data_IF_931682563593
#
_entry.id   IF_931682563593
#
_cell.length_a   1.000
_cell.length_b   1.000
_cell.length_c   1.000
_cell.angle_alpha   90.00
_cell.angle_beta   90.00
_cell.angle_gamma   90.00
#
_symmetry.space_group_name_H-M   'P 1'
#
loop_
_entity.id
_entity.type
_entity.pdbx_description
1 polymer ?
#
# COMPACT_ATOMS: atom_id res chain seq x y z
N UNK A 1 10.49 -28.86 10.37
CA UNK A 1 10.91 -28.56 9.15
C UNK A 1 9.99 -28.35 7.79
N UNK A 2 9.25 -30.37 8.29
CA UNK A 2 8.14 -30.65 6.98
C UNK A 2 7.12 -29.45 7.54
N UNK A 3 6.17 -29.06 8.37
CA UNK A 3 5.12 -28.79 8.99
C UNK A 3 5.48 -27.09 8.50
N UNK A 4 6.71 -26.69 8.61
CA UNK A 4 6.32 -25.00 8.12
C UNK A 4 6.40 -25.12 6.76
N UNK A 5 6.93 -25.86 5.78
CA UNK A 5 6.91 -25.77 4.23
C UNK A 5 5.48 -25.97 4.11
N UNK A 6 4.59 -26.93 4.73
CA UNK A 6 3.50 -27.43 4.26
C UNK A 6 2.24 -25.95 4.80
N UNK A 7 2.78 -25.30 5.64
CA UNK A 7 2.03 -23.98 6.06
C UNK A 7 2.10 -22.85 5.12
N UNK A 8 3.36 -22.51 4.84
CA UNK A 8 3.87 -21.89 3.99
C UNK A 8 2.96 -22.82 2.60
N UNK A 9 3.28 -23.63 1.86
CA UNK A 9 2.57 -23.79 0.55
C UNK A 9 1.47 -23.51 0.71
N UNK A 10 0.62 -23.85 1.65
CA UNK A 10 -0.73 -23.41 1.65
C UNK A 10 -1.21 -22.26 1.69
N UNK A 11 -0.36 -21.03 2.47
CA UNK A 11 -0.41 -19.65 2.65
C UNK A 11 -0.29 -19.34 0.94
N UNK A 12 0.73 -19.82 0.37
CA UNK A 12 1.20 -18.85 -1.04
C UNK A 12 -0.02 -19.82 -2.05
N UNK A 13 -0.52 -20.45 -1.62
CA UNK A 13 -1.52 -21.64 -2.80
C UNK A 13 -3.08 -20.48 -2.06
N UNK A 14 -2.96 -20.42 -1.24
CA UNK A 14 -4.50 -19.93 -0.72
C UNK A 14 -4.41 -17.89 -1.60
N UNK A 15 -3.37 -17.63 -1.31
CA UNK A 15 -3.44 -16.49 -1.67
C UNK A 15 -2.73 -15.98 -3.12
N UNK A 16 -2.63 -16.87 -3.53
CA UNK A 16 -2.24 -17.11 -5.36
C UNK A 16 -3.69 -16.97 -5.92
N UNK A 17 -4.79 -17.81 -5.16
CA UNK A 17 -5.94 -18.57 -5.57
C UNK A 17 -6.44 -17.39 -5.53
N UNK A 18 -6.68 -16.47 -4.58
CA UNK A 18 -7.05 -15.18 -4.33
C UNK A 18 -7.00 -14.12 -5.70
N UNK A 19 -6.01 -13.69 -5.26
CA UNK A 19 -5.37 -12.96 -6.80
C UNK A 19 -6.38 -13.20 -7.98
N UNK A 20 -5.80 -14.64 -8.32
CA UNK A 20 -6.49 -15.22 -9.25
C UNK A 20 -7.42 -14.95 -9.28
N UNK A 21 -8.20 -14.96 -8.33
CA UNK A 21 -9.74 -15.03 -8.27
C UNK A 21 -10.34 -13.11 -8.55
N UNK A 22 -9.51 -12.15 -7.75
CA UNK A 22 -9.77 -10.95 -8.29
C UNK A 22 -9.68 -10.18 -8.99
N UNK A 23 -8.12 -10.62 -10.04
CA UNK A 23 -8.01 -10.13 -10.90
C UNK A 23 -8.15 -11.15 -12.55
N UNK A 24 -8.56 -12.28 -12.33
CA UNK A 24 -8.72 -12.98 -13.40
C UNK A 24 -7.10 -14.02 -13.84
N UNK A 25 -7.41 -15.12 -15.22
CA UNK A 25 -6.23 -15.39 -15.39
C UNK A 25 -5.35 -14.83 -16.11
N UNK A 26 -3.97 -14.37 -15.90
CA UNK A 26 -3.04 -13.46 -16.52
C UNK A 26 -2.34 -12.36 -15.74
N UNK A 27 -2.60 -12.24 -14.66
CA UNK A 27 -1.70 -11.55 -13.77
C UNK A 27 -0.04 -11.87 -13.03
N UNK A 28 0.75 -11.07 -13.43
CA UNK A 28 2.01 -11.63 -13.04
C UNK A 28 2.15 -11.34 -11.68
N UNK A 29 2.38 -12.23 -11.03
CA UNK A 29 3.11 -12.23 -9.67
C UNK A 29 4.34 -13.00 -9.31
N UNK A 30 5.07 -12.55 -8.40
CA UNK A 30 5.95 -12.74 -8.21
C UNK A 30 6.15 -13.26 -6.85
N UNK A 31 7.11 -13.71 -5.44
CA UNK A 31 7.03 -13.67 -4.07
C UNK A 31 8.63 -13.22 -3.82
N UNK A 32 8.32 -12.63 -2.78
CA UNK A 32 9.73 -11.68 -2.94
C UNK A 32 9.84 -12.04 -1.25
N UNK A 33 10.83 -12.53 -0.77
CA UNK A 33 11.91 -13.05 0.37
C UNK A 33 12.21 -11.47 1.43
N UNK A 34 11.54 -11.30 2.28
CA UNK A 34 11.35 -10.31 3.23
C UNK A 34 11.31 -10.57 4.85
N UNK A 35 11.38 -9.74 5.81
CA UNK A 35 11.58 -10.00 7.15
C UNK A 35 10.46 -8.87 7.55
N UNK A 36 9.84 -9.90 8.81
CA UNK A 36 8.87 -8.94 9.85
C UNK A 36 9.47 -9.96 10.79
N UNK A 37 9.01 -9.15 12.24
CA UNK A 37 9.57 -9.67 13.50
C UNK A 37 8.28 -10.97 13.91
N UNK A 38 7.21 -10.90 13.50
CA UNK A 38 6.46 -11.70 13.95
C UNK A 38 6.14 -12.87 13.19
N UNK A 39 6.89 -13.06 11.85
CA UNK A 39 6.93 -14.10 11.04
C UNK A 39 8.48 -14.77 10.34
N UNK A 40 8.58 -16.14 10.42
CA UNK A 40 9.45 -16.33 10.05
C UNK A 40 9.00 -17.97 9.25
N UNK A 41 9.62 -18.56 7.78
CA UNK A 41 9.77 -17.26 7.05
C UNK A 41 8.55 -16.55 6.74
N UNK A 42 9.08 -15.15 5.88
CA UNK A 42 8.28 -13.94 5.59
C UNK A 42 8.70 -13.96 3.74
N UNK A 43 7.39 -13.61 3.39
CA UNK A 43 7.57 -13.10 1.70
C UNK A 43 6.23 -11.87 1.72
N UNK A 44 6.61 -10.96 0.71
CA UNK A 44 6.01 -9.96 -0.05
C UNK A 44 5.29 -10.73 -1.17
N UNK A 45 3.95 -10.26 -1.53
CA UNK A 45 3.82 -10.56 -3.31
C UNK A 45 3.43 -9.56 -3.51
N UNK A 46 4.38 -8.99 -4.95
CA UNK A 46 4.27 -7.90 -5.53
C UNK A 46 3.31 -8.84 -7.12
N UNK A 47 2.90 -7.73 -7.48
CA UNK A 47 1.72 -7.58 -8.72
C UNK A 47 2.88 -7.04 -9.62
N UNK A 48 2.76 -7.57 -11.19
CA UNK A 48 3.19 -6.12 -12.38
C UNK A 48 2.29 -5.70 -12.69
N UNK A 49 2.10 -4.24 -12.34
CA UNK A 49 0.94 -3.50 -13.14
C UNK A 49 1.53 -2.04 -13.71
N UNK A 50 1.37 -2.05 -15.23
CA UNK A 50 1.79 -1.42 -15.99
C UNK A 50 3.64 -0.99 -16.25
N UNK A 51 4.04 -2.34 -16.16
CA UNK A 51 5.58 -2.32 -16.09
C UNK A 51 6.14 -2.30 -15.03
N UNK A 52 5.81 -1.86 -13.29
CA UNK A 52 6.02 -1.39 -12.26
C UNK A 52 5.79 -3.10 -11.47
N UNK A 53 6.64 -3.37 -10.69
CA UNK A 53 6.25 -4.16 -9.85
C UNK A 53 5.70 -3.59 -8.22
N UNK A 54 4.41 -4.11 -8.16
CA UNK A 54 4.24 -3.42 -7.16
C UNK A 54 3.63 -4.36 -5.60
N UNK A 55 4.52 -4.15 -4.51
CA UNK A 55 4.41 -4.81 -3.34
C UNK A 55 2.54 -4.57 -2.93
N UNK A 56 1.84 -5.87 -2.76
CA UNK A 56 0.22 -5.89 -2.73
C UNK A 56 0.09 -6.02 -0.73
N UNK A 57 0.97 -7.20 -0.68
CA UNK A 57 0.52 -7.56 0.83
C UNK A 57 2.28 -8.56 1.47
N UNK A 58 2.28 -8.06 2.73
CA UNK A 58 3.47 -8.85 3.51
C UNK A 58 2.14 -10.22 3.81
N UNK A 59 3.55 -11.27 3.86
CA UNK A 59 3.11 -12.63 4.95
C UNK A 59 4.10 -13.29 5.36
N UNK A 60 3.91 -14.52 5.92
CA UNK A 60 4.29 -15.26 6.53
C UNK A 60 3.98 -16.59 7.62
N UNK A 61 4.82 -17.44 7.90
CA UNK A 61 4.50 -18.62 8.92
C UNK A 61 4.88 -17.62 10.01
N UNK A 62 3.56 -17.79 11.21
CA UNK A 62 3.92 -16.77 12.51
C UNK A 62 4.94 -17.49 13.34
N UNK A 63 5.44 -16.67 13.98
CA UNK A 63 6.27 -16.91 15.17
C UNK A 63 6.08 -17.64 15.91
N UNK A 64 6.65 -18.72 16.50
CA UNK A 64 6.03 -19.56 17.41
C UNK A 64 5.85 -19.43 18.74
N UNK A 65 6.56 -18.34 19.27
CA UNK A 65 6.59 -17.46 20.66
C UNK A 65 5.50 -16.70 20.52
N UNK A 66 5.08 -16.17 19.45
CA UNK A 66 4.28 -15.41 19.53
C UNK A 66 2.92 -16.10 19.51
N UNK A 67 2.70 -17.78 18.93
CA UNK A 67 1.63 -18.14 18.78
C UNK A 67 1.51 -18.92 20.36
N UNK A 68 2.41 -19.08 21.28
CA UNK A 68 2.49 -19.98 22.06
C UNK A 68 2.39 -18.38 23.19
N UNK A 69 2.63 -17.60 23.07
CA UNK A 69 2.31 -16.42 24.47
C UNK A 69 0.73 -16.14 24.16
N UNK A 70 -0.07 -16.23 23.04
CA UNK A 70 -1.47 -16.08 22.97
C UNK A 70 -1.78 -17.94 23.66
N UNK A 71 -1.49 -18.88 24.04
CA UNK A 71 -2.33 -19.86 24.56
C UNK A 71 -2.57 -20.75 23.26
N UNK A 72 -1.80 -20.59 22.33
CA UNK A 72 -1.62 -21.74 21.08
C UNK A 72 -0.84 -22.90 20.99
N UNK A 73 -0.05 -23.22 22.01
CA UNK A 73 1.36 -23.75 21.92
C UNK A 73 1.10 -25.25 21.09
N UNK A 74 -0.05 -25.82 20.82
CA UNK A 74 -0.05 -26.47 19.89
C UNK A 74 -0.50 -26.51 18.48
N UNK A 75 -0.31 -25.17 18.01
CA UNK A 75 -0.64 -25.19 16.94
C UNK A 75 0.27 -24.20 15.91
N UNK A 76 0.14 -23.91 14.80
CA UNK A 76 0.89 -23.36 13.44
C UNK A 76 0.24 -22.88 12.74
N UNK A 77 0.45 -21.45 12.47
CA UNK A 77 -0.34 -20.62 11.39
C UNK A 77 0.31 -19.94 10.72
N UNK A 78 -0.17 -19.67 9.52
CA UNK A 78 0.45 -17.93 8.82
C UNK A 78 -0.62 -17.02 9.14
N UNK A 79 -0.09 -15.84 8.52
CA UNK A 79 -0.69 -14.99 8.86
C UNK A 79 -0.12 -13.74 7.36
N UNK A 80 -0.96 -12.97 7.00
CA UNK A 80 -1.08 -11.85 5.73
C UNK A 80 -1.47 -10.52 5.79
N UNK A 81 -0.97 -9.53 5.53
CA UNK A 81 -1.95 -8.26 6.05
C UNK A 81 -1.57 -8.03 4.00
N UNK A 82 -2.87 -7.43 4.08
CA UNK A 82 -3.25 -6.56 2.59
C UNK A 82 -3.49 -5.75 2.68
N UNK A 83 -2.97 -4.37 1.53
CA UNK A 83 -3.23 -3.36 1.47
C UNK A 83 -4.19 -2.97 0.35
N UNK A 84 -5.34 -2.51 1.15
CA UNK A 84 -6.53 -2.94 0.29
C UNK A 84 -7.08 -1.26 -0.27
N UNK A 85 -6.47 -0.29 -0.15
CA UNK A 85 -6.43 0.59 -1.41
C UNK A 85 -5.22 0.28 -2.28
N UNK A 86 -4.08 -0.15 -1.99
CA UNK A 86 -3.35 -0.64 -3.57
C UNK A 86 -3.83 -1.61 -3.88
N UNK A 87 -4.56 -2.64 -3.54
CA UNK A 87 -5.05 -3.75 -4.39
C UNK A 87 -6.44 -3.26 -5.11
N UNK A 88 -6.87 -2.03 -4.46
CA UNK A 88 -8.32 -1.37 -5.41
C UNK A 88 -7.67 -0.91 -6.63
N UNK A 89 -6.65 0.18 -6.21
CA UNK A 89 -5.92 0.64 -7.03
C UNK A 89 -5.87 -0.11 -8.16
N UNK A 90 -4.38 -1.06 -8.15
CA UNK A 90 -4.63 -1.85 -9.24
C UNK A 90 -5.63 -2.70 -9.88
N UNK A 91 -6.51 -3.27 -9.04
CA UNK A 91 -8.10 -3.67 -9.51
C UNK A 91 -8.70 -3.04 -10.29
N UNK A 92 -9.35 -1.93 -10.06
CA UNK A 92 -10.11 -0.64 -10.75
C UNK A 92 -9.33 0.39 -11.69
N UNK A 93 -7.95 -0.03 -11.80
CA UNK A 93 -7.14 1.02 -11.95
C UNK A 93 -7.76 2.74 -11.77
N UNK A 94 -7.49 2.51 -10.36
CA UNK A 94 -7.50 3.82 -9.30
C UNK A 94 -6.28 5.09 -9.82
N UNK A 95 -6.31 6.06 -10.32
CA UNK A 95 -5.43 6.88 -10.21
C UNK A 95 -4.46 7.28 -8.83
N UNK A 96 -5.66 7.57 -8.31
CA UNK A 96 -5.17 7.88 -6.64
C UNK A 96 -6.05 7.76 -5.84
N UNK A 97 -5.32 7.61 -4.36
CA UNK A 97 -5.40 7.36 -3.46
C UNK A 97 -6.68 8.39 -2.77
N UNK A 98 -6.66 9.82 -2.65
CA UNK A 98 -7.36 10.61 -2.78
C UNK A 98 -8.99 10.26 -2.75
N UNK A 99 -9.14 9.58 -3.86
CA UNK A 99 -10.65 9.53 -4.31
C UNK A 99 -11.40 8.15 -3.36
N UNK A 100 -10.78 7.64 -2.78
CA UNK A 100 -11.38 6.81 -1.79
C UNK A 100 -11.98 7.86 -0.52
N UNK A 101 -11.77 9.09 -0.37
CA UNK A 101 -12.11 9.90 0.58
C UNK A 101 -12.89 11.21 -0.03
N UNK A 102 -13.18 11.00 -1.30
CA UNK A 102 -14.07 12.06 -2.28
C UNK A 102 -15.53 11.50 -2.24
N UNK A 103 -16.37 12.51 -1.80
CA UNK A 103 -17.80 12.47 -1.49
C UNK A 103 -17.70 13.17 -3.52
N UNK A 104 -17.63 12.82 -4.14
CA UNK A 104 -18.11 12.64 -5.33
C UNK A 104 -19.01 11.99 -6.34
N UNK A 105 -20.01 11.93 -6.32
CA UNK A 105 -21.08 11.06 -7.05
C UNK A 105 -20.32 10.73 -8.32
N UNK A 106 -19.96 11.22 -9.24
CA UNK A 106 -19.26 10.37 -10.18
C UNK A 106 -18.01 9.41 -9.93
N UNK A 107 -17.18 9.42 -8.86
CA UNK A 107 -16.73 8.13 -8.77
C UNK A 107 -17.86 7.27 -7.70
N UNK A 108 -18.13 7.75 -6.69
CA UNK A 108 -19.07 6.69 -5.72
C UNK A 108 -19.91 5.91 -6.63
N UNK A 109 -20.60 6.42 -8.07
CA UNK A 109 -21.77 5.75 -8.45
C UNK A 109 -21.30 4.22 -8.99
N UNK A 110 -20.10 4.64 -9.75
CA UNK A 110 -19.38 3.29 -10.59
C UNK A 110 -18.96 2.05 -9.42
N UNK A 111 -19.30 2.26 -8.41
CA UNK A 111 -18.68 0.97 -7.45
C UNK A 111 -20.52 0.86 -6.78
N UNK A 112 -21.32 1.15 -6.95
CA UNK A 112 -22.77 0.95 -6.91
C UNK A 112 -23.14 -0.37 -7.23
N UNK A 113 -22.49 -1.90 -7.45
CA UNK A 113 -23.09 -2.63 -8.34
C UNK A 113 -24.01 -3.46 -7.45
N UNK A 114 -24.95 -4.73 -8.53
CA UNK A 114 -25.58 -5.27 -7.79
C UNK A 114 -25.28 -6.59 -7.85
N UNK A 115 -24.07 -6.76 -8.25
CA UNK A 115 -23.10 -8.47 -8.04
C UNK A 115 -21.49 -7.74 -7.07
N UNK A 116 -20.93 -8.03 -6.32
CA UNK A 116 -19.78 -7.94 -5.89
C UNK A 116 -18.45 -8.89 -7.01
N UNK A 117 -19.02 -9.16 -7.38
CA UNK A 117 -18.29 -10.10 -8.67
C UNK A 117 -18.37 -9.54 -9.95
N UNK A 118 -19.22 -8.32 -10.06
CA UNK A 118 -18.90 -7.87 -11.10
C UNK A 118 -18.00 -6.73 -11.46
N UNK A 119 -17.07 -7.16 -12.78
CA UNK A 119 -16.27 -6.32 -12.65
C UNK A 119 -16.00 -4.91 -13.41
N UNK A 120 -15.48 -4.21 -12.55
CA UNK A 120 -15.37 -2.32 -13.03
C UNK A 120 -14.13 -2.54 -13.01
N UNK A 121 -14.03 -1.31 -14.38
CA UNK A 121 -13.18 -0.57 -14.29
C UNK A 121 -13.08 0.93 -14.33
N UNK A 122 -12.37 1.54 -13.31
CA UNK A 122 -13.16 2.75 -13.19
C UNK A 122 -11.98 3.81 -14.61
N UNK A 123 -13.68 4.85 -14.32
CA UNK A 123 -13.45 5.49 -15.77
C UNK A 123 -12.88 7.04 -14.75
N UNK A 124 -11.91 7.42 -15.22
CA UNK A 124 -11.31 8.20 -14.52
C UNK A 124 -12.02 9.85 -14.97
N UNK A 125 -12.32 10.69 -13.83
CA UNK A 125 -12.69 12.04 -13.94
C UNK A 125 -12.10 13.12 -14.63
N UNK A 126 -12.97 13.84 -15.59
CA UNK A 126 -11.74 15.30 -16.14
C UNK A 126 -10.78 15.69 -14.87
N UNK A 127 -9.12 15.76 -15.47
CA UNK A 127 -8.74 16.66 -14.78
C UNK A 127 -8.72 18.20 -14.55
N UNK A 128 -8.65 18.90 -13.46
CA UNK A 128 -8.42 20.05 -13.27
C UNK A 128 -7.22 19.87 -13.45
N UNK A 129 -6.36 21.22 -14.41
CA UNK A 129 -5.15 21.97 -14.38
C UNK A 129 -4.46 22.01 -13.10
N UNK A 130 -3.33 21.00 -12.93
CA UNK A 130 -2.56 21.70 -11.72
C UNK A 130 -2.18 22.46 -11.64
N UNK A 131 -2.07 23.42 -10.30
CA UNK A 131 -0.87 24.47 -9.84
C UNK A 131 0.04 24.05 -9.43
N UNK A 132 1.29 24.56 -9.93
CA UNK A 132 2.32 24.17 -9.16
C UNK A 132 2.82 25.46 -8.59
N UNK A 133 3.09 25.46 -7.16
CA UNK A 133 4.10 26.42 -6.39
C UNK A 133 5.25 25.89 -5.74
N UNK A 134 6.00 26.47 -5.58
CA UNK A 134 7.80 26.64 -4.72
C UNK A 134 7.62 26.87 -3.45
N UNK A 135 7.85 26.57 -2.50
CA UNK A 135 8.17 27.41 -0.94
C UNK A 135 9.15 27.15 -0.65
N UNK A 136 9.92 27.80 -0.10
CA UNK A 136 11.29 27.74 0.37
C UNK A 136 10.89 28.81 1.93
N UNK A 137 11.87 27.61 3.10
CA UNK A 137 12.18 28.47 4.25
C UNK A 137 13.15 27.95 5.31
N UNK A 138 13.49 28.67 6.15
CA UNK A 138 14.78 28.96 7.08
C UNK A 138 14.26 27.57 7.70
N UNK A 139 15.15 26.52 8.37
CA UNK A 139 14.52 25.29 9.36
C UNK A 139 15.11 25.75 10.19
N UNK A 140 14.28 25.78 11.89
CA UNK A 140 14.10 25.95 13.26
C UNK A 140 15.85 25.40 13.86
N UNK A 141 16.50 26.01 14.56
CA UNK A 141 17.92 25.37 15.00
C UNK A 141 17.48 24.21 15.47
N UNK A 142 16.69 23.40 16.00
CA UNK A 142 16.84 21.97 16.49
C UNK A 142 15.28 21.74 15.90
N UNK A 143 14.57 20.65 15.89
CA UNK A 143 13.28 19.89 16.22
C UNK A 143 12.54 20.08 14.69
N UNK A 144 13.15 19.84 13.02
CA UNK A 144 12.29 19.83 12.50
C UNK A 144 12.32 18.12 11.56
N UNK A 145 11.57 18.06 11.27
CA UNK A 145 11.11 16.76 10.17
C UNK A 145 10.40 16.85 9.42
N UNK A 146 10.56 16.54 7.90
CA UNK A 146 10.27 16.72 7.01
C UNK A 146 8.05 16.17 7.18
N UNK A 147 8.16 15.30 7.95
CA UNK A 147 6.89 14.97 8.53
C UNK A 147 5.62 15.96 9.01
N UNK A 148 6.84 17.13 9.68
CA UNK A 148 6.11 18.08 10.39
C UNK A 148 5.63 18.86 9.16
N UNK A 149 5.98 18.92 7.97
CA UNK A 149 6.11 20.15 7.13
C UNK A 149 4.63 19.43 6.27
N UNK A 150 4.61 18.02 6.00
CA UNK A 150 4.02 17.51 5.07
C UNK A 150 2.47 17.40 5.80
N UNK A 151 2.52 17.10 7.47
CA UNK A 151 0.97 17.02 8.42
C UNK A 151 0.29 18.44 8.35
N UNK A 152 1.67 19.33 8.09
CA UNK A 152 1.15 20.71 8.03
C UNK A 152 0.19 21.00 7.21
N UNK A 153 1.00 20.69 5.69
CA UNK A 153 0.29 20.67 4.42
C UNK A 153 -0.99 20.25 4.28
N UNK A 154 -1.54 18.97 5.06
CA UNK A 154 -2.00 18.24 4.92
C UNK A 154 -3.64 18.85 5.46
N UNK A 155 -3.00 19.42 6.83
CA UNK A 155 -3.91 20.00 7.52
C UNK A 155 -4.33 21.24 6.67
N UNK A 156 -3.76 21.90 6.29
CA UNK A 156 -4.56 23.26 6.10
C UNK A 156 -4.53 22.80 3.82
N UNK A 157 -4.04 22.30 3.18
CA UNK A 157 -4.38 22.13 1.84
C UNK A 157 -5.24 20.89 1.95
N UNK A 158 -5.43 19.55 2.63
CA UNK A 158 -5.83 18.63 2.19
C UNK A 158 -6.16 18.11 1.45
N UNK A 159 -6.89 17.43 0.43
CA UNK A 159 -7.22 16.71 -0.72
C UNK A 159 -7.21 17.64 -2.02
N UNK A 160 -6.49 19.25 -1.58
CA UNK A 160 -6.07 19.69 -2.79
C UNK A 160 -4.82 19.89 -3.10
N UNK A 161 -3.93 18.71 -2.72
CA UNK A 161 -2.47 18.97 -2.73
C UNK A 161 -2.05 17.56 -3.16
N UNK A 162 -1.82 17.23 -4.52
CA UNK A 162 -1.56 16.33 -5.08
C UNK A 162 -0.26 15.56 -4.71
N UNK A 163 0.56 16.50 -4.31
CA UNK A 163 2.08 15.94 -4.03
C UNK A 163 3.14 17.11 -3.66
N UNK A 164 4.00 16.58 -2.77
CA UNK A 164 4.94 17.45 -1.85
C UNK A 164 6.56 16.44 -2.20
N UNK A 165 6.82 17.73 -3.07
CA UNK A 165 8.57 17.14 -3.51
C UNK A 165 9.73 18.06 -2.98
N UNK A 166 10.43 17.33 -2.05
CA UNK A 166 11.52 18.17 -1.74
C UNK A 166 12.77 18.16 -3.14
N UNK A 167 12.73 19.88 -3.33
CA UNK A 167 13.23 19.79 -4.49
C UNK A 167 15.27 20.49 -4.16
N UNK A 168 15.38 20.98 -2.88
CA UNK A 168 16.29 21.63 -2.84
C UNK A 168 16.49 21.83 -1.38
N UNK A 169 18.02 22.03 -0.91
CA UNK A 169 18.30 21.98 0.73
C UNK A 169 19.57 22.54 0.57
N UNK A 170 20.32 23.29 1.22
CA UNK A 170 21.42 24.14 1.12
C UNK A 170 21.60 24.72 2.91
N UNK A 171 22.98 25.20 2.80
CA UNK A 171 23.03 25.50 4.27
C UNK A 171 24.29 26.97 3.87
N UNK A 172 23.25 28.06 4.56
CA UNK A 172 24.07 28.86 4.61
C UNK A 172 25.38 29.03 5.30
N UNK A 173 26.50 29.80 4.55
CA UNK A 173 27.88 29.43 5.46
C UNK A 173 27.53 31.47 5.92
N UNK A 174 28.44 30.85 6.96
CA UNK A 174 28.04 31.91 8.18
C UNK A 174 29.68 32.86 7.71
N UNK A 175 29.07 34.16 7.30
CA UNK A 175 30.17 35.49 6.63
C UNK A 175 30.86 35.36 8.90
N UNK A 176 31.99 34.78 8.18
CA UNK A 176 33.27 35.31 9.50
C UNK A 176 33.32 36.55 9.74
#
# INVERSE_FOLDING_TARGET
MEAVKLVEFDLKQTLTRLMTHLFGDGLDIRWVDCYFPFTHPSFEMEINFHGEWLEVLGCGVMEQQLVNSAGAQDRIGWAFGLGLERLAMILYDIPDIRLFWSEDERFLKQFRLSDINQKVKFQPLSKYPAVINDISFWLPSENYTENDFYDLVRTIGGDLVEKVDLIDKFEHPKNS
#
